data_IF_007369686869
#
_entry.id   IF_007369686869
#
_cell.length_a   1.000
_cell.length_b   1.000
_cell.length_c   1.000
_cell.angle_alpha   90.00
_cell.angle_beta   90.00
_cell.angle_gamma   90.00
#
_symmetry.space_group_name_H-M   'P 1'
#
loop_
_entity.id
_entity.type
_entity.pdbx_description
1 polymer ?
#
# COMPACT_ATOMS: atom_id res chain seq x y z
N UNK A 1 -29.17 -8.45 28.00
CA UNK A 1 -29.47 -6.83 28.61
C UNK A 1 -28.32 -5.66 27.42
N UNK A 2 -28.57 -5.15 27.01
CA UNK A 2 -27.86 -4.44 26.21
C UNK A 2 -26.86 -3.30 26.68
N UNK A 3 -25.86 -2.42 27.12
CA UNK A 3 -25.49 -1.61 27.71
C UNK A 3 -25.56 -0.53 26.54
N UNK A 4 -26.08 0.56 27.34
CA UNK A 4 -26.32 1.90 26.61
C UNK A 4 -25.57 3.11 27.25
N UNK A 5 -24.55 3.45 25.93
CA UNK A 5 -23.34 4.39 26.57
C UNK A 5 -23.08 5.98 25.61
N UNK A 6 -23.78 6.73 26.59
CA UNK A 6 -24.11 8.23 25.77
C UNK A 6 -22.94 8.63 25.40
N UNK A 7 -22.28 8.85 24.58
CA UNK A 7 -21.27 9.54 23.89
C UNK A 7 -21.24 10.55 23.37
N UNK A 8 -20.75 11.75 24.15
CA UNK A 8 -21.16 13.12 23.50
C UNK A 8 -20.31 13.81 23.16
N UNK A 9 -18.78 13.37 22.95
CA UNK A 9 -18.09 13.90 21.74
C UNK A 9 -17.51 12.19 20.84
N UNK A 10 -16.91 12.96 19.79
CA UNK A 10 -16.15 11.40 18.82
C UNK A 10 -17.39 11.07 17.77
N UNK A 11 -17.21 9.97 16.73
CA UNK A 11 -18.07 9.47 15.99
C UNK A 11 -18.00 7.93 16.28
N UNK A 12 -18.86 7.50 16.24
CA UNK A 12 -18.84 5.62 16.63
C UNK A 12 -18.24 5.43 15.67
N UNK A 13 -17.43 4.50 16.36
CA UNK A 13 -16.69 3.50 14.99
C UNK A 13 -17.79 2.88 13.95
N UNK A 14 -17.50 2.35 13.15
CA UNK A 14 -18.59 2.07 12.27
C UNK A 14 -19.48 2.20 11.55
N UNK A 15 -19.72 3.89 11.77
CA UNK A 15 -20.23 4.92 11.21
C UNK A 15 -19.95 5.25 10.05
N UNK A 16 -21.20 5.17 8.91
CA UNK A 16 -20.62 5.68 8.02
C UNK A 16 -20.49 7.48 7.14
N UNK A 17 -20.56 8.33 7.82
CA UNK A 17 -20.41 9.31 7.92
C UNK A 17 -19.30 9.74 8.90
N UNK A 18 -18.77 9.11 9.91
CA UNK A 18 -17.57 9.15 10.69
C UNK A 18 -16.29 9.75 9.93
N UNK A 19 -16.41 8.81 8.57
CA UNK A 19 -14.94 9.10 8.42
C UNK A 19 -14.97 11.00 7.14
N UNK A 20 -16.17 11.21 6.59
CA UNK A 20 -16.41 12.73 6.06
C UNK A 20 -16.52 13.67 7.11
N UNK A 21 -17.03 13.28 7.96
CA UNK A 21 -17.36 14.70 9.35
C UNK A 21 -15.71 14.33 10.19
N UNK A 22 -14.55 13.80 9.82
CA UNK A 22 -13.40 14.07 10.23
C UNK A 22 -12.47 14.57 9.19
N UNK A 23 -12.87 14.30 7.83
CA UNK A 23 -12.12 14.81 6.56
C UNK A 23 -12.33 16.45 6.79
N UNK A 24 -14.11 17.18 7.01
CA UNK A 24 -14.10 18.22 7.30
C UNK A 24 -13.49 18.89 8.38
N UNK A 25 -13.43 18.03 9.05
CA UNK A 25 -12.71 18.90 10.23
C UNK A 25 -11.47 19.22 10.22
N UNK A 26 -10.36 18.05 9.68
CA UNK A 26 -9.01 18.22 9.42
C UNK A 26 -8.69 18.95 8.07
N UNK A 27 -9.93 19.63 7.15
CA UNK A 27 -10.02 20.09 6.28
C UNK A 27 -8.85 21.74 6.56
N UNK A 28 -9.66 22.38 7.60
CA UNK A 28 -8.88 23.37 8.15
C UNK A 28 -7.19 23.67 8.47
N UNK A 29 -7.57 22.29 9.34
CA UNK A 29 -5.54 22.33 9.68
C UNK A 29 -5.14 22.36 8.40
N UNK A 30 -5.45 21.79 7.21
CA UNK A 30 -4.86 21.62 5.70
C UNK A 30 -4.70 22.44 5.15
N UNK A 31 -5.52 23.40 5.59
CA UNK A 31 -5.55 24.99 4.79
C UNK A 31 -4.76 25.82 5.41
N UNK A 32 -4.58 25.91 6.62
CA UNK A 32 -3.87 26.98 7.68
C UNK A 32 -2.20 26.48 7.36
N UNK A 33 -2.01 25.37 7.54
CA UNK A 33 -0.51 24.63 7.00
C UNK A 33 0.11 24.61 5.34
N UNK A 34 -1.20 24.61 4.25
CA UNK A 34 -0.84 25.17 2.91
C UNK A 34 -0.36 26.78 2.92
N UNK A 35 -1.37 27.35 4.00
CA UNK A 35 -1.00 29.09 3.78
C UNK A 35 0.18 29.27 4.09
N UNK A 36 1.13 28.24 4.81
CA UNK A 36 2.66 28.40 5.51
C UNK A 36 3.78 27.93 4.15
N UNK A 37 3.03 27.49 3.57
CA UNK A 37 3.97 26.89 2.50
C UNK A 37 4.61 25.33 2.45
N UNK A 38 3.75 24.62 3.77
CA UNK A 38 3.93 23.33 4.07
C UNK A 38 3.38 22.48 3.09
N UNK A 39 4.02 21.78 2.44
CA UNK A 39 3.42 19.79 1.98
C UNK A 39 2.91 19.17 2.91
N UNK A 40 1.42 19.45 2.87
CA UNK A 40 0.81 18.65 4.04
C UNK A 40 -0.08 17.54 2.80
N UNK A 41 -0.63 16.35 3.68
CA UNK A 41 -1.33 15.16 3.74
C UNK A 41 -1.58 14.40 4.57
N UNK A 42 -2.78 14.43 4.82
CA UNK A 42 -3.45 13.28 5.79
C UNK A 42 -4.27 12.20 4.84
N UNK A 43 -4.56 11.30 6.17
CA UNK A 43 -5.50 10.75 5.92
C UNK A 43 -5.91 9.74 7.27
N UNK A 44 -7.14 9.54 7.26
CA UNK A 44 -7.27 9.25 8.35
C UNK A 44 -6.74 10.06 9.66
N UNK A 45 -6.51 9.70 10.73
CA UNK A 45 -5.84 10.37 12.07
C UNK A 45 -4.69 10.73 11.29
N UNK A 46 -3.66 9.86 10.54
CA UNK A 46 -2.34 10.27 10.22
C UNK A 46 -2.11 11.93 9.21
N UNK A 47 -1.59 12.90 10.02
CA UNK A 47 -0.89 13.93 9.05
C UNK A 47 0.56 14.27 9.17
N UNK A 48 0.55 14.13 7.90
CA UNK A 48 2.17 13.63 7.31
C UNK A 48 2.82 15.70 6.87
N UNK A 49 3.54 15.86 7.48
CA UNK A 49 4.38 17.44 6.73
C UNK A 49 5.86 17.24 6.24
N UNK A 50 5.45 17.71 4.88
CA UNK A 50 7.07 17.65 4.47
C UNK A 50 7.59 19.15 3.96
N UNK A 51 8.99 18.98 4.25
CA UNK A 51 9.66 20.17 4.09
C UNK A 51 11.09 19.72 2.99
N UNK A 52 11.17 20.45 2.04
CA UNK A 52 12.78 20.76 1.25
C UNK A 52 13.43 21.97 1.85
N UNK A 53 14.45 21.83 2.40
CA UNK A 53 15.00 22.98 2.73
C UNK A 53 17.03 22.62 2.71
N UNK A 54 17.80 23.48 2.81
CA UNK A 54 19.06 23.23 2.03
C UNK A 54 19.83 22.83 3.94
N UNK A 55 19.66 23.50 4.48
CA UNK A 55 20.17 23.47 5.78
C UNK A 55 19.17 22.86 7.10
N UNK A 56 19.74 21.94 8.21
CA UNK A 56 19.06 21.45 9.25
C UNK A 56 18.49 22.64 9.93
N UNK A 57 19.17 23.81 10.09
CA UNK A 57 18.58 24.90 11.60
C UNK A 57 17.03 24.86 10.41
N UNK A 58 17.42 25.58 8.78
CA UNK A 58 15.54 26.34 8.36
C UNK A 58 14.95 25.14 8.51
N UNK A 59 15.16 23.21 8.44
CA UNK A 59 14.02 22.27 8.30
C UNK A 59 13.73 22.59 9.76
N UNK A 60 14.44 22.62 11.00
CA UNK A 60 14.11 22.51 12.22
C UNK A 60 13.07 24.12 12.67
N UNK A 61 13.34 25.14 12.34
CA UNK A 61 12.68 26.17 12.24
C UNK A 61 11.22 26.44 11.54
N UNK A 62 10.80 25.49 10.21
CA UNK A 62 9.71 25.26 9.96
C UNK A 62 9.06 24.92 10.45
N UNK A 63 9.33 23.34 10.83
CA UNK A 63 8.62 22.14 11.16
C UNK A 63 8.31 23.03 12.65
N UNK A 64 9.40 23.44 13.14
CA UNK A 64 8.40 24.41 15.05
C UNK A 64 7.30 25.29 14.36
N UNK A 65 7.85 26.30 13.54
CA UNK A 65 6.62 26.87 13.24
C UNK A 65 5.57 26.12 12.84
N UNK A 66 5.13 25.30 11.76
CA UNK A 66 4.40 24.10 11.51
C UNK A 66 3.18 23.31 12.91
N UNK A 67 4.22 22.82 13.30
CA UNK A 67 3.55 21.90 14.73
C UNK A 67 3.16 23.16 15.82
N UNK A 68 3.93 24.20 15.73
CA UNK A 68 2.83 25.32 16.85
C UNK A 68 1.67 25.92 15.97
N UNK A 69 1.78 26.02 14.67
CA UNK A 69 0.09 25.91 13.97
C UNK A 69 -0.76 24.84 14.27
N UNK A 70 -0.61 23.47 14.43
CA UNK A 70 -1.28 22.33 14.63
C UNK A 70 -1.51 22.33 16.07
N UNK A 71 -0.68 22.54 17.28
CA UNK A 71 -0.79 22.68 17.99
C UNK A 71 -1.98 23.85 18.52
N UNK A 72 -1.77 25.22 17.77
CA UNK A 72 -2.92 26.23 18.10
C UNK A 72 -4.48 25.46 17.53
N UNK A 73 -4.61 25.41 16.68
CA UNK A 73 -5.23 24.58 15.97
C UNK A 73 -5.87 23.72 16.71
N UNK A 74 -5.39 22.52 16.90
CA UNK A 74 -5.37 21.44 18.17
C UNK A 74 -5.96 21.84 19.22
N UNK A 75 -5.70 23.21 19.86
CA UNK A 75 -6.39 23.33 21.37
C UNK A 75 -7.99 23.73 20.60
N UNK A 76 -7.91 24.76 19.72
CA UNK A 76 -9.02 25.85 19.29
C UNK A 76 -10.15 24.59 18.79
N UNK A 77 -9.97 23.44 18.37
CA UNK A 77 -10.56 22.68 17.84
C UNK A 77 -10.67 21.08 18.99
N UNK A 78 -10.37 21.68 19.81
CA UNK A 78 -10.60 20.63 20.98
C UNK A 78 -9.94 19.29 20.40
N UNK A 79 -8.93 18.89 19.70
CA UNK A 79 -8.28 18.00 19.43
C UNK A 79 -6.60 18.03 20.01
N UNK A 80 -6.12 16.91 20.45
CA UNK A 80 -4.55 16.86 20.75
C UNK A 80 -4.07 15.95 20.16
N UNK A 81 -2.70 16.39 19.55
CA UNK A 81 -1.99 15.51 19.39
C UNK A 81 -0.57 14.96 20.03
N UNK A 82 -0.53 13.45 19.85
CA UNK A 82 0.66 13.04 20.63
C UNK A 82 1.77 13.02 20.69
N UNK A 83 2.60 13.87 21.33
CA UNK A 83 4.47 13.68 21.02
C UNK A 83 5.01 12.39 20.64
N UNK A 84 4.04 11.75 22.03
CA UNK A 84 4.56 10.02 21.66
C UNK A 84 4.61 9.27 20.53
N UNK A 85 3.17 9.70 19.80
CA UNK A 85 3.31 8.85 18.76
C UNK A 85 3.60 9.63 17.28
N UNK A 86 4.16 10.53 17.39
CA UNK A 86 4.92 11.60 16.79
C UNK A 86 6.21 10.84 15.93
N UNK A 87 6.55 10.93 14.67
CA UNK A 87 8.11 10.61 14.43
C UNK A 87 8.37 12.02 13.41
N UNK A 88 9.61 11.99 13.44
CA UNK A 88 10.53 12.95 12.58
C UNK A 88 11.80 12.03 11.96
N UNK A 89 11.94 12.20 10.31
CA UNK A 89 13.06 11.66 9.85
C UNK A 89 13.43 12.10 8.64
N UNK A 90 14.80 12.78 8.73
CA UNK A 90 15.27 13.73 7.38
C UNK A 90 15.43 12.42 6.53
N UNK A 91 15.18 12.82 4.96
CA UNK A 91 15.93 11.98 3.33
C UNK A 91 16.66 12.69 3.21
N UNK A 92 17.94 12.39 3.16
CA UNK A 92 19.31 13.12 2.34
C UNK A 92 20.12 12.29 1.78
N UNK A 93 20.68 12.70 0.58
CA UNK A 93 21.88 12.14 -0.19
C UNK A 93 23.43 12.38 0.76
N UNK A 94 22.86 13.50 1.59
CA UNK A 94 24.29 13.91 2.44
C UNK A 94 24.71 13.35 2.80
N UNK A 95 25.79 12.57 2.69
CA UNK A 95 26.51 11.42 3.80
C UNK A 95 26.88 11.92 5.30
N UNK A 96 27.05 13.52 5.63
CA UNK A 96 26.95 14.45 6.64
C UNK A 96 25.84 15.29 7.24
N UNK A 97 25.07 15.21 8.09
CA UNK A 97 23.73 15.89 8.40
C UNK A 97 23.42 16.25 9.89
N UNK A 98 22.85 17.36 10.05
CA UNK A 98 22.69 17.39 11.53
C UNK A 98 21.01 17.23 11.95
N UNK A 99 20.82 16.28 12.56
CA UNK A 99 19.23 16.16 12.81
C UNK A 99 18.51 17.14 13.34
N UNK A 100 17.39 17.19 13.24
CA UNK A 100 16.67 18.68 13.21
C UNK A 100 16.04 18.63 14.84
N UNK A 101 16.20 19.57 15.54
CA UNK A 101 15.24 19.50 16.91
C UNK A 101 13.78 19.94 16.84
N UNK A 102 12.99 19.00 16.71
CA UNK A 102 11.94 19.26 16.26
C UNK A 102 10.75 19.11 17.48
N UNK A 103 10.19 19.79 17.85
CA UNK A 103 9.28 19.89 19.11
C UNK A 103 7.99 19.78 18.38
N UNK A 104 7.28 19.20 20.08
CA UNK A 104 5.80 19.13 19.65
C UNK A 104 5.08 19.13 21.34
N UNK A 105 4.13 20.03 21.65
CA UNK A 105 3.87 20.37 23.06
C UNK A 105 4.79 20.55 23.74
N UNK A 106 6.17 20.84 23.44
CA UNK A 106 6.96 21.10 24.77
C UNK A 106 7.99 19.69 24.43
N UNK A 107 7.49 18.96 24.24
CA UNK A 107 8.09 17.49 24.50
C UNK A 107 9.11 17.17 22.84
N UNK A 108 10.54 17.20 22.39
CA UNK A 108 11.32 16.76 21.62
C UNK A 108 10.41 15.19 20.88
N UNK A 109 10.19 15.35 19.42
CA UNK A 109 9.63 14.20 18.42
C UNK A 109 10.81 13.39 18.58
N UNK A 110 10.37 12.33 18.62
CA UNK A 110 11.66 10.95 17.92
C UNK A 110 12.11 10.89 16.63
N UNK A 111 13.47 11.14 16.44
CA UNK A 111 14.29 10.99 15.31
C UNK A 111 14.28 9.68 14.94
N UNK A 112 13.81 9.20 13.55
CA UNK A 112 13.76 7.82 13.29
C UNK A 112 14.27 7.25 11.99
N UNK A 113 15.24 6.52 11.95
CA UNK A 113 15.50 5.89 10.59
C UNK A 113 14.47 5.38 9.88
N UNK A 114 13.30 4.97 10.38
CA UNK A 114 11.76 4.61 9.51
C UNK A 114 11.01 4.94 9.83
N UNK A 115 9.58 5.54 8.80
CA UNK A 115 8.50 5.80 9.27
C UNK A 115 7.94 5.01 8.44
N UNK A 116 6.80 4.67 9.09
CA UNK A 116 5.77 3.86 8.46
C UNK A 116 4.89 4.73 8.11
N UNK A 117 4.10 4.99 7.18
CA UNK A 117 2.58 5.89 6.21
C UNK A 117 2.21 4.77 5.59
N UNK A 118 0.79 4.37 5.78
CA UNK A 118 -0.14 3.70 5.06
C UNK A 118 0.10 2.24 5.15
N UNK A 119 1.13 1.69 5.69
CA UNK A 119 1.27 0.56 5.74
C UNK A 119 2.46 0.43 4.84
N UNK A 120 3.40 1.05 4.30
CA UNK A 120 4.63 1.28 3.82
C UNK A 120 5.89 2.24 4.54
N UNK A 121 7.30 1.24 4.38
CA UNK A 121 8.05 1.28 5.52
C UNK A 121 9.12 2.35 4.75
N UNK A 122 9.58 3.74 5.01
CA UNK A 122 10.64 4.14 4.30
C UNK A 122 11.28 4.62 4.92
N UNK A 123 12.86 4.11 4.56
CA UNK A 123 13.89 4.21 5.45
C UNK A 123 14.53 5.45 4.88
N UNK A 124 15.15 6.21 5.80
CA UNK A 124 15.92 7.36 6.07
C UNK A 124 17.24 7.86 4.83
N UNK A 125 17.84 6.80 4.67
CA UNK A 125 19.13 6.46 3.60
C UNK A 125 19.15 6.82 2.30
N UNK A 126 18.72 6.10 2.18
CA UNK A 126 18.31 6.27 0.28
C UNK A 126 17.48 5.37 -0.03
N UNK A 127 16.20 5.48 0.24
CA UNK A 127 14.72 4.83 0.14
C UNK A 127 14.86 3.80 -0.30
N UNK A 128 15.48 2.62 0.71
CA UNK A 128 16.33 1.48 -0.33
C UNK A 128 14.87 0.42 -0.15
N UNK A 129 13.51 0.72 0.84
CA UNK A 129 13.00 -0.41 1.05
C UNK A 129 13.09 -1.46 1.49
N UNK A 130 14.36 -1.07 1.65
CA UNK A 130 14.57 -2.91 2.14
C UNK A 130 14.01 -3.58 3.64
N UNK A 131 13.58 -2.82 4.40
CA UNK A 131 13.19 -3.04 5.86
C UNK A 131 11.55 -3.16 5.32
N UNK A 132 10.95 -2.68 4.31
CA UNK A 132 9.67 -2.79 3.97
C UNK A 132 9.27 -4.26 3.19
N UNK A 133 10.45 -4.68 2.59
CA UNK A 133 10.29 -5.87 1.75
C UNK A 133 10.51 -7.00 2.19
N UNK A 134 11.61 -6.90 3.40
CA UNK A 134 11.73 -7.86 4.17
C UNK A 134 10.63 -8.08 5.44
N UNK A 135 10.08 -7.19 5.73
CA UNK A 135 8.69 -7.04 6.85
C UNK A 135 7.54 -7.65 5.62
N UNK A 136 7.46 -7.83 4.41
CA UNK A 136 6.46 -7.85 3.61
C UNK A 136 6.84 -9.46 3.20
N UNK A 137 7.91 -9.69 3.03
CA UNK A 137 8.30 -10.92 2.18
C UNK A 137 8.29 -12.20 4.01
N UNK A 138 8.48 -11.88 4.70
CA UNK A 138 8.46 -12.06 5.95
C UNK A 138 7.12 -12.96 6.47
N UNK A 139 5.92 -11.65 6.86
CA UNK A 139 4.36 -11.64 6.44
C UNK A 139 4.00 -12.60 5.76
N UNK A 140 4.30 -12.62 4.39
CA UNK A 140 3.88 -14.25 3.10
C UNK A 140 4.27 -14.96 3.52
N UNK A 141 5.87 -15.10 3.77
CA UNK A 141 6.12 -16.54 4.30
C UNK A 141 5.28 -16.99 5.40
N UNK A 142 5.04 -16.36 6.67
CA UNK A 142 4.74 -16.92 7.80
C UNK A 142 3.23 -17.44 7.72
N UNK A 143 2.50 -16.54 6.30
CA UNK A 143 0.68 -17.00 6.43
C UNK A 143 1.28 -18.42 5.79
N UNK A 144 1.89 -18.31 4.67
CA UNK A 144 2.54 -19.65 3.92
C UNK A 144 2.50 -20.86 4.70
N UNK A 145 3.40 -20.67 5.52
CA UNK A 145 3.91 -21.46 6.45
C UNK A 145 3.07 -21.92 7.48
N UNK A 146 1.55 -21.58 7.47
CA UNK A 146 0.85 -21.47 8.41
C UNK A 146 -0.33 -22.35 7.67
N UNK A 147 -0.33 -22.18 6.63
CA UNK A 147 -1.22 -22.76 5.43
C UNK A 147 -1.01 -24.00 5.12
N UNK A 148 0.71 -23.91 4.65
CA UNK A 148 1.31 -24.94 4.26
C UNK A 148 1.04 -26.09 5.38
N UNK A 149 1.00 -25.73 7.22
CA UNK A 149 1.48 -26.56 8.26
C UNK A 149 -0.26 -27.53 8.03
N UNK A 150 -1.22 -26.64 8.21
CA UNK A 150 -3.07 -27.09 8.13
C UNK A 150 -3.20 -27.82 6.94
N UNK A 151 -2.75 -27.52 5.59
CA UNK A 151 -2.56 -28.66 4.78
C UNK A 151 -2.15 -29.91 4.93
N UNK A 152 -1.01 -29.45 5.31
CA UNK A 152 -0.15 -31.18 5.65
C UNK A 152 -0.90 -31.89 6.59
N UNK A 153 -1.58 -31.60 7.49
CA UNK A 153 -3.04 -32.47 8.32
C UNK A 153 -3.63 -32.88 7.29
N UNK A 154 -4.01 -32.03 6.23
CA UNK A 154 -5.12 -32.48 5.43
C UNK A 154 -4.72 -33.28 3.82
N UNK A 155 -4.22 -34.37 3.57
CA UNK A 155 -3.47 -34.88 2.41
C UNK A 155 -2.90 -34.08 1.03
N UNK A 156 -2.30 -32.79 1.64
CA UNK A 156 -1.82 -31.53 1.03
C UNK A 156 -2.42 -30.81 0.18
N UNK A 157 -2.13 -29.66 -0.21
CA UNK A 157 -3.23 -28.72 -1.10
C UNK A 157 -2.31 -29.49 -2.85
N UNK A 158 -3.72 -29.14 -3.53
CA UNK A 158 -3.43 -29.10 -4.97
C UNK A 158 -2.49 -28.53 -5.26
N UNK A 159 -1.76 -28.58 -6.51
CA UNK A 159 -0.79 -26.98 -6.96
C UNK A 159 -1.75 -26.29 -7.84
N UNK A 160 -2.97 -26.37 -8.39
CA UNK A 160 -4.01 -25.34 -8.69
C UNK A 160 -4.32 -24.39 -7.55
N UNK A 161 -4.43 -25.11 -6.14
CA UNK A 161 -4.84 -24.14 -4.77
C UNK A 161 -3.57 -23.78 -4.30
N UNK A 162 -2.28 -23.96 -4.43
CA UNK A 162 -1.61 -23.57 -4.16
C UNK A 162 -0.76 -22.36 -5.10
N UNK A 163 -1.19 -22.33 -6.53
CA UNK A 163 -1.10 -21.38 -7.10
C UNK A 163 -1.87 -20.33 -6.87
N UNK A 164 -3.15 -20.39 -6.83
CA UNK A 164 -4.24 -19.87 -6.38
C UNK A 164 -4.06 -18.86 -5.15
N UNK A 165 -3.90 -19.54 -4.03
CA UNK A 165 -3.03 -19.11 -2.64
C UNK A 165 -1.84 -17.55 -2.81
N UNK A 166 -1.27 -18.35 -3.84
CA UNK A 166 -0.20 -17.42 -3.97
C UNK A 166 0.02 -16.43 -4.74
N UNK A 167 -1.02 -16.18 -5.72
CA UNK A 167 -1.43 -15.23 -6.57
C UNK A 167 -2.41 -14.00 -5.40
N UNK A 168 -3.63 -14.48 -4.85
CA UNK A 168 -4.06 -14.43 -4.61
C UNK A 168 -4.24 -13.81 -2.50
N UNK A 169 -2.47 -14.39 -1.94
CA UNK A 169 -2.53 -13.97 -0.69
C UNK A 169 -0.93 -13.38 -1.02
N UNK A 170 0.10 -14.44 -1.53
CA UNK A 170 1.55 -13.95 -1.20
C UNK A 170 1.78 -12.80 -2.07
N UNK A 171 1.59 -13.13 -3.21
CA UNK A 171 1.94 -11.74 -4.41
C UNK A 171 0.91 -10.61 -3.91
N UNK A 172 -0.19 -10.42 -3.30
CA UNK A 172 -0.88 -8.97 -3.11
C UNK A 172 -0.22 -8.62 -1.99
N UNK A 173 0.42 -9.52 -0.90
CA UNK A 173 1.27 -8.89 0.58
C UNK A 173 2.30 -8.02 -0.27
N UNK A 174 3.02 -8.89 -1.17
CA UNK A 174 4.11 -8.28 -1.90
C UNK A 174 4.42 -7.34 -2.11
N UNK A 175 3.23 -7.03 -3.31
CA UNK A 175 2.64 -5.75 -4.22
C UNK A 175 2.23 -4.50 -3.71
N UNK A 176 1.89 -4.81 -2.24
CA UNK A 176 1.32 -3.43 -1.55
C UNK A 176 2.72 -2.24 -1.80
N UNK A 177 1.85 -1.47 -2.26
CA UNK A 177 2.70 -0.14 -2.40
C UNK A 177 4.03 -0.24 -3.55
N UNK A 178 3.68 -1.34 -4.34
CA UNK A 178 4.74 -1.38 -5.68
C UNK A 178 5.24 -0.22 -5.94
N UNK A 179 4.27 0.76 -6.47
CA UNK A 179 4.24 1.83 -7.41
C UNK A 179 5.87 2.91 -6.46
N UNK A 180 5.80 2.46 -5.42
CA UNK A 180 6.65 3.34 -4.46
C UNK A 180 8.14 3.09 -4.22
N UNK A 181 8.03 1.73 -4.57
CA UNK A 181 9.12 0.51 -4.17
C UNK A 181 9.64 -0.43 -5.12
N UNK A 182 9.17 -0.39 -6.44
CA UNK A 182 9.56 -0.93 -7.43
C UNK A 182 10.99 -0.74 -7.83
N UNK A 183 11.71 0.77 -7.82
CA UNK A 183 12.95 1.01 -8.13
C UNK A 183 14.40 -0.08 -6.83
N UNK A 184 13.36 -0.64 -5.85
CA UNK A 184 14.27 -1.21 -5.33
C UNK A 184 14.73 -2.38 -5.61
N UNK A 185 13.51 -3.50 -6.84
CA UNK A 185 14.00 -4.61 -7.08
C UNK A 185 15.17 -4.16 -8.12
N UNK A 186 15.77 -3.22 -8.26
CA UNK A 186 17.37 -3.48 -9.09
C UNK A 186 18.28 -4.05 -8.24
N UNK A 187 18.13 -3.73 -6.72
CA UNK A 187 19.02 -3.95 -6.03
C UNK A 187 18.97 -5.82 -5.35
N UNK A 188 20.13 -6.14 -5.37
CA UNK A 188 20.37 -7.81 -5.60
C UNK A 188 19.91 -8.50 -4.19
N UNK A 189 20.22 -7.47 -3.26
CA UNK A 189 19.57 -8.25 -2.11
C UNK A 189 17.80 -8.10 -1.64
N UNK A 190 17.48 -6.99 -2.29
CA UNK A 190 15.97 -7.34 -2.63
C UNK A 190 15.47 -8.27 -3.49
N UNK A 191 16.37 -8.56 -4.73
CA UNK A 191 15.99 -9.98 -5.89
C UNK A 191 16.12 -11.23 -4.55
N UNK A 192 16.93 -11.10 -3.93
CA UNK A 192 17.51 -12.35 -3.24
C UNK A 192 16.16 -12.66 -1.97
N UNK A 193 15.73 -11.38 -1.47
CA UNK A 193 14.81 -12.00 -0.50
C UNK A 193 13.42 -12.32 -1.15
N UNK A 194 12.88 -11.61 -2.68
CA UNK A 194 12.04 -12.33 -3.48
C UNK A 194 11.62 -13.60 -3.71
N UNK A 195 13.10 -13.61 -4.11
CA UNK A 195 13.75 -14.92 -4.60
C UNK A 195 13.02 -16.22 -4.17
N UNK A 196 13.44 -15.77 -2.29
CA UNK A 196 13.30 -16.87 -1.65
C UNK A 196 12.09 -17.10 -1.30
N UNK A 197 11.27 -16.05 -1.23
CA UNK A 197 9.95 -16.81 -1.05
C UNK A 197 9.07 -17.47 -1.96
N UNK A 198 9.44 -17.18 -3.13
CA UNK A 198 8.93 -17.93 -4.45
C UNK A 198 9.81 -19.41 -4.58
N UNK A 199 10.94 -19.39 -4.13
CA UNK A 199 11.49 -20.76 -4.49
C UNK A 199 10.74 -21.63 -3.07
N UNK A 200 10.55 -21.17 -2.28
CA UNK A 200 9.66 -22.07 -1.16
C UNK A 200 8.69 -21.98 -1.64
N UNK A 201 7.74 -21.90 -2.80
CA UNK A 201 6.23 -22.19 -2.98
C UNK A 201 6.05 -23.08 -4.11
N UNK A 202 7.28 -22.33 -5.15
CA UNK A 202 7.97 -23.08 -6.65
C UNK A 202 7.65 -24.27 -6.44
N UNK A 203 8.92 -24.65 -5.23
CA UNK A 203 9.05 -25.92 -5.46
C UNK A 203 7.86 -27.03 -4.84
N UNK A 204 7.08 -26.64 -4.11
CA UNK A 204 6.03 -27.57 -3.61
C UNK A 204 4.94 -27.57 -4.60
N UNK A 205 4.78 -26.35 -5.17
CA UNK A 205 3.49 -26.52 -6.45
C UNK A 205 4.13 -27.50 -7.76
N UNK A 206 5.01 -27.35 -7.88
CA UNK A 206 5.79 -28.44 -8.71
C UNK A 206 6.08 -29.70 -8.52
N UNK A 207 5.88 -30.17 -7.15
CA UNK A 207 6.70 -30.99 -6.01
C UNK A 207 8.20 -31.48 -6.86
N UNK A 208 8.96 -30.40 -7.03
CA UNK A 208 10.29 -30.39 -7.32
C UNK A 208 11.45 -30.93 -6.45
N UNK A 209 12.22 -31.52 -6.88
CA UNK A 209 13.51 -31.67 -6.06
C UNK A 209 13.94 -30.47 -5.64
N UNK A 210 14.52 -30.04 -4.41
CA UNK A 210 15.54 -29.58 -3.99
C UNK A 210 16.57 -28.49 -5.12
N UNK A 211 17.08 -29.71 -5.59
CA UNK A 211 18.14 -29.44 -6.09
C UNK A 211 17.56 -28.58 -7.70
N UNK A 212 16.41 -28.29 -7.75
CA UNK A 212 15.92 -28.11 -9.41
C UNK A 212 16.32 -26.14 -9.01
N UNK A 213 16.66 -25.36 -10.48
CA UNK A 213 16.81 -24.20 -10.36
C UNK A 213 15.75 -23.39 -10.35
N UNK A 214 15.63 -22.23 -9.50
CA UNK A 214 14.04 -21.06 -9.37
C UNK A 214 13.70 -20.99 -10.39
N UNK A 215 14.68 -20.46 -11.45
CA UNK A 215 13.82 -20.32 -12.70
C UNK A 215 12.85 -21.73 -13.45
N UNK A 216 13.36 -22.81 -13.46
CA UNK A 216 13.05 -23.90 -13.91
C UNK A 216 11.62 -24.32 -12.87
N UNK A 217 11.53 -23.99 -11.74
CA UNK A 217 10.59 -24.04 -10.67
C UNK A 217 9.41 -23.07 -10.66
N UNK A 218 9.47 -21.90 -11.00
CA UNK A 218 8.82 -20.91 -11.46
C UNK A 218 8.44 -20.93 -13.13
N UNK A 219 8.67 -21.57 -13.89
CA UNK A 219 8.55 -21.79 -15.31
C UNK A 219 7.61 -22.95 -15.57
N UNK A 220 7.53 -23.74 -14.72
CA UNK A 220 6.93 -25.35 -14.36
C UNK A 220 5.69 -25.09 -13.79
N UNK A 221 5.61 -24.27 -12.86
CA UNK A 221 4.56 -23.61 -11.66
C UNK A 221 3.74 -22.52 -12.11
N UNK A 222 4.12 -22.10 -13.64
CA UNK A 222 2.99 -21.00 -14.36
C UNK A 222 3.58 -19.99 -13.40
N UNK A 223 4.55 -19.50 -13.13
CA UNK A 223 4.70 -18.37 -11.96
C UNK A 223 5.85 -17.00 -12.78
N UNK A 224 5.75 -16.11 -12.72
CA UNK A 224 6.04 -15.11 -12.89
C UNK A 224 7.28 -14.51 -12.23
N UNK A 225 8.63 -14.45 -12.08
CA UNK A 225 9.73 -13.78 -10.78
C UNK A 225 8.66 -12.60 -10.77
N UNK A 226 9.13 -12.71 -8.98
CA UNK A 226 8.43 -11.72 -8.29
C UNK A 226 8.94 -10.16 -8.42
N UNK A 227 10.29 -10.08 -9.16
CA UNK A 227 10.51 -8.38 -9.07
C UNK A 227 10.31 -8.37 -10.75
N UNK A 228 9.99 -8.81 -11.50
CA UNK A 228 9.31 -8.56 -12.20
C UNK A 228 7.69 -8.38 -12.45
N UNK A 229 6.84 -8.98 -11.64
CA UNK A 229 5.59 -8.76 -11.27
C UNK A 229 5.64 -7.23 -10.43
N UNK A 230 5.96 -6.50 -9.96
CA UNK A 230 6.93 -6.15 -8.82
C UNK A 230 6.41 -4.43 -9.94
N UNK A 231 7.74 -4.59 -10.86
CA UNK A 231 7.80 -3.31 -12.18
C UNK A 231 6.58 -3.51 -12.90
N UNK A 232 5.92 -4.74 -13.30
CA UNK A 232 4.36 -4.84 -13.70
C UNK A 232 3.46 -4.22 -13.30
N UNK A 233 3.19 -4.36 -12.07
CA UNK A 233 2.50 -3.57 -10.26
C UNK A 233 2.46 -2.23 -10.76
N UNK A 234 3.76 -1.85 -10.78
CA UNK A 234 4.60 -0.15 -10.71
C UNK A 234 3.64 0.57 -12.22
N UNK A 235 4.20 -0.33 -12.78
CA UNK A 235 3.80 0.57 -14.36
C UNK A 235 2.11 0.13 -14.67
N UNK A 236 1.87 -0.68 -14.29
CA UNK A 236 0.16 -0.95 -14.46
C UNK A 236 -0.19 0.63 -13.56
N UNK A 237 0.00 0.94 -12.20
CA UNK A 237 -0.04 1.95 -11.60
C UNK A 237 0.02 3.22 -12.01
N UNK A 238 1.21 3.30 -12.46
CA UNK A 238 1.37 4.86 -13.71
C UNK A 238 0.62 4.80 -14.61
N UNK A 239 0.75 3.85 -15.66
CA UNK A 239 -0.59 4.07 -16.43
C UNK A 239 -2.14 4.61 -16.31
N UNK A 240 -2.31 3.88 -15.25
CA UNK A 240 -3.52 4.11 -14.75
C UNK A 240 -3.87 5.48 -14.00
N UNK A 241 -2.60 6.29 -14.21
CA UNK A 241 -2.44 7.82 -13.71
C UNK A 241 -1.98 8.66 -15.39
N UNK A 242 -2.54 7.72 -16.05
CA UNK A 242 -2.24 8.51 -17.05
C UNK A 242 -0.89 9.00 -18.08
N UNK A 243 -0.34 8.30 -17.26
CA UNK A 243 1.34 8.33 -17.94
C UNK A 243 1.54 6.91 -19.10
N UNK A 244 1.82 7.67 -19.97
CA UNK A 244 2.24 6.81 -21.37
C UNK A 244 3.50 5.85 -21.53
N UNK A 245 3.30 4.65 -21.48
CA UNK A 245 4.06 3.59 -21.44
C UNK A 245 4.10 2.98 -22.53
N UNK A 246 4.02 3.60 -23.98
CA UNK A 246 3.94 3.01 -24.96
C UNK A 246 3.12 1.71 -24.59
N UNK A 247 3.04 0.59 -25.82
CA UNK A 247 2.80 -0.39 -26.06
C UNK A 247 3.20 -1.71 -25.50
N UNK A 248 2.84 -1.40 -24.15
CA UNK A 248 3.25 -2.06 -22.86
C UNK A 248 2.21 -3.01 -22.34
N UNK A 249 0.83 -2.53 -22.52
CA UNK A 249 -0.01 -3.23 -22.30
C UNK A 249 -1.33 -2.93 -23.04
N UNK A 250 -1.15 -3.73 -24.62
CA UNK A 250 -1.90 -3.94 -25.84
C UNK A 250 -2.78 -4.67 -25.26
N UNK A 251 -2.98 -5.77 -24.20
CA UNK A 251 -3.91 -6.92 -24.05
C UNK A 251 -4.88 -6.52 -23.20
N UNK A 252 -4.62 -5.58 -22.42
CA UNK A 252 -5.49 -5.11 -21.05
C UNK A 252 -6.15 -3.71 -21.36
N UNK A 253 -7.76 -4.04 -20.86
CA UNK A 253 -8.46 -2.60 -20.86
C UNK A 253 -7.87 -1.82 -19.63
N UNK A 254 -7.42 -0.68 -19.77
CA UNK A 254 -7.08 -0.04 -17.90
C UNK A 254 -8.18 1.11 -18.49
N UNK A 255 -8.85 1.21 -16.92
CA UNK A 255 -10.02 2.27 -16.33
C UNK A 255 -8.79 3.29 -16.43
N UNK A 256 -9.18 4.66 -16.68
CA UNK A 256 -8.50 5.92 -16.42
C UNK A 256 -9.46 6.95 -15.28
N UNK A 257 -8.67 7.77 -14.86
CA UNK A 257 -9.35 8.40 -13.56
C UNK A 257 -10.12 9.66 -14.58
N UNK A 258 -11.59 9.76 -14.31
CA UNK A 258 -12.29 10.79 -14.81
C UNK A 258 -12.51 11.79 -13.58
N UNK A 259 -12.62 12.86 -14.44
CA UNK A 259 -13.40 13.92 -13.60
C UNK A 259 -14.14 14.18 -12.89
N UNK A 260 -14.58 14.03 -11.54
CA UNK A 260 -16.11 13.60 -11.14
C UNK A 260 -17.29 14.52 -12.21
N UNK A 261 -17.14 15.62 -12.46
CA UNK A 261 -18.08 16.10 -13.37
C UNK A 261 -17.85 16.17 -14.94
N UNK A 262 -17.47 14.64 -15.23
CA UNK A 262 -17.16 14.36 -17.02
C UNK A 262 -18.05 13.29 -16.48
N UNK A 263 -18.14 12.32 -15.27
CA UNK A 263 -19.06 10.99 -14.73
C UNK A 263 -20.40 11.69 -15.55
N UNK A 264 -21.14 10.85 -16.38
CA UNK A 264 -22.57 11.28 -16.55
C UNK A 264 -22.92 10.89 -14.53
N UNK A 265 -24.22 11.79 -15.09
CA UNK A 265 -24.83 11.94 -13.50
C UNK A 265 -25.48 10.78 -13.02
N UNK A 266 -25.53 10.39 -11.79
CA UNK A 266 -25.97 8.79 -10.97
C UNK A 266 -27.64 8.08 -11.85
N UNK A 267 -28.15 9.27 -12.13
CA UNK A 267 -29.51 8.67 -12.93
C UNK A 267 -28.99 8.80 -14.29
N UNK A 268 -28.37 8.76 -14.74
CA UNK A 268 -28.01 8.44 -15.97
C UNK A 268 -26.87 7.27 -16.20
N UNK A 269 -26.44 6.87 -15.14
CA UNK A 269 -25.00 5.56 -15.17
C UNK A 269 -26.38 4.25 -15.77
N UNK A 270 -25.91 3.89 -17.09
CA UNK A 270 -26.19 2.53 -17.65
C UNK A 270 -26.58 1.60 -16.56
N UNK A 271 -27.42 1.36 -16.88
CA UNK A 271 -28.12 0.03 -15.91
C UNK A 271 -27.41 -1.03 -16.46
N UNK A 272 -27.04 -1.85 -15.50
CA UNK A 272 -25.99 -3.04 -16.11
C UNK A 272 -26.82 -4.33 -15.96
N UNK A 273 -27.65 -4.62 -17.20
CA UNK A 273 -28.66 -5.54 -17.10
C UNK A 273 -27.96 -7.09 -16.90
N UNK A 274 -28.31 -7.62 -15.92
CA UNK A 274 -27.84 -8.61 -15.26
C UNK A 274 -28.55 -9.99 -16.55
N UNK A 275 -28.33 -10.95 -17.34
CA UNK A 275 -28.75 -11.64 -17.69
C UNK A 275 -28.53 -13.56 -16.78
N UNK A 276 -29.49 -13.86 -16.19
CA UNK A 276 -29.16 -15.03 -15.44
C UNK A 276 -29.31 -15.99 -16.53
N UNK A 277 -27.84 -16.83 -16.26
CA UNK A 277 -27.59 -17.93 -16.97
C UNK A 277 -28.78 -18.90 -17.29
N UNK A 278 -28.94 -19.47 -16.21
CA UNK A 278 -30.21 -19.73 -16.65
C UNK A 278 -31.64 -19.61 -17.74
N UNK A 279 -31.62 -18.45 -17.87
CA UNK A 279 -32.43 -17.77 -19.34
C UNK A 279 -31.89 -17.72 -20.71
N UNK A 280 -30.71 -18.25 -20.39
CA UNK A 280 -30.13 -17.94 -22.23
C UNK A 280 -30.64 -19.55 -22.63
N UNK A 281 -30.63 -19.00 -24.51
CA UNK A 281 -30.89 -20.88 -24.94
C UNK A 281 -29.76 -21.35 -25.28
N UNK A 282 -29.98 -22.69 -25.54
CA UNK A 282 -29.03 -23.72 -26.03
C UNK A 282 -27.86 -23.50 -26.88
N UNK A 283 -28.15 -22.47 -27.66
CA UNK A 283 -27.23 -22.18 -28.54
C UNK A 283 -26.19 -21.20 -27.75
N UNK A 284 -27.01 -19.97 -27.14
CA UNK A 284 -25.50 -18.88 -26.08
C UNK A 284 -24.89 -19.24 -25.68
N UNK A 285 -25.30 -20.27 -25.06
CA UNK A 285 -24.71 -21.19 -24.11
C UNK A 285 -23.61 -22.19 -24.34
N UNK A 286 -23.61 -22.70 -25.46
CA UNK A 286 -22.60 -23.38 -26.17
C UNK A 286 -21.17 -22.59 -26.93
N UNK A 287 -21.84 -20.93 -27.11
CA UNK A 287 -20.72 -20.11 -27.45
C UNK A 287 -19.99 -19.81 -26.53
N UNK A 288 -20.71 -19.26 -25.20
CA UNK A 288 -20.51 -18.97 -24.01
C UNK A 288 -19.39 -20.51 -23.15
N UNK A 289 -19.66 -21.33 -23.46
CA UNK A 289 -18.79 -22.46 -22.94
C UNK A 289 -17.51 -21.91 -23.53
N UNK A 290 -16.50 -21.89 -22.01
CA UNK A 290 -15.24 -21.99 -21.91
C UNK A 290 -15.17 -23.30 -22.42
N UNK A 291 -14.16 -23.97 -23.07
CA UNK A 291 -13.41 -25.15 -23.88
C UNK A 291 -12.32 -25.04 -23.36
N UNK A 292 -11.94 -25.95 -22.27
CA UNK A 292 -11.05 -25.85 -21.76
C UNK A 292 -9.82 -26.97 -22.37
N UNK A 293 -8.76 -26.81 -22.07
CA UNK A 293 -8.35 -28.20 -22.86
C UNK A 293 -8.02 -29.67 -22.83
#
# INVERSE_FOLDING_TARGET
MGVQKRTSKGCIQGSIAGPTFWNLILDSLLRELGELGVYVQAFADDVILMYSRQSASLIEEEANRALACVHCWGVRNKLRFAPSKTHSMVMTKKLKYDDPMVHMNGEQIRFVGEIRLLGLTIDHRKLTFVPHVAKACKKATNIYKSLARAAKATWGLSPEVLRTIYITVIESIVLYASCAWAPATGKLGVRKMLDAVQRSVALKAYRAYRTVSLHSALILSKLLPLDIRVREAAQLYEAKRGKDLGNTFVDRELERPVYLGILPHPAHVPEIEYESVEDLDSQTINRLAVVGP
#
